data_IF_371572839477
#
_entry.id   IF_371572839477
#
_cell.length_a   1.000
_cell.length_b   1.000
_cell.length_c   1.000
_cell.angle_alpha   90.00
_cell.angle_beta   90.00
_cell.angle_gamma   90.00
#
_symmetry.space_group_name_H-M   'P 1'
#
loop_
_entity.id
_entity.type
_entity.pdbx_description
1 polymer ?
#
# COMPACT_ATOMS: atom_id res chain seq x y z
N UNK A 1 -4.31 -8.84 -4.66
CA UNK A 1 -3.52 -7.27 -4.36
C UNK A 1 -4.39 -7.18 -2.89
N UNK A 2 -5.59 -7.34 -2.38
CA UNK A 2 -5.38 -6.88 -0.68
C UNK A 2 -4.59 -7.77 0.64
N UNK A 3 -4.50 -8.83 0.54
CA UNK A 3 -3.42 -9.26 1.84
C UNK A 3 -1.92 -8.30 1.40
N UNK A 4 -1.48 -8.28 0.30
CA UNK A 4 -0.36 -7.48 0.08
C UNK A 4 -0.59 -6.08 0.64
N UNK A 5 -1.35 -5.75 1.33
CA UNK A 5 -1.84 -4.65 1.20
C UNK A 5 -1.58 -4.17 2.77
N UNK A 6 -2.73 -5.51 3.19
CA UNK A 6 -2.67 -5.59 4.80
C UNK A 6 -1.23 -5.87 5.36
N UNK A 7 -0.56 -6.32 4.69
CA UNK A 7 0.80 -6.37 5.13
C UNK A 7 1.77 -5.43 5.13
N UNK A 8 1.84 -4.92 3.79
CA UNK A 8 2.28 -3.43 4.02
C UNK A 8 2.36 -2.61 5.18
N UNK A 9 0.58 -2.48 5.33
CA UNK A 9 0.01 -1.41 6.56
C UNK A 9 0.46 -2.06 7.65
N UNK A 10 0.92 -3.28 8.07
CA UNK A 10 1.09 -4.16 9.60
C UNK A 10 2.55 -3.86 9.46
N UNK A 11 3.07 -3.91 8.84
CA UNK A 11 4.87 -3.01 8.42
C UNK A 11 4.51 -1.33 8.88
N UNK A 12 4.23 -0.67 8.24
CA UNK A 12 3.97 0.59 8.46
C UNK A 12 3.42 0.83 9.81
N UNK A 13 2.58 0.42 10.55
CA UNK A 13 1.86 0.57 11.68
C UNK A 13 3.44 0.35 12.91
N UNK A 14 4.09 -0.52 12.66
CA UNK A 14 5.21 -0.84 13.42
C UNK A 14 6.69 0.38 13.60
N UNK A 15 6.52 0.91 11.58
CA UNK A 15 7.32 1.86 11.59
C UNK A 15 7.60 3.20 12.65
N UNK A 16 8.67 3.74 13.12
CA UNK A 16 8.73 4.81 13.93
C UNK A 16 7.85 6.08 13.10
N UNK A 17 7.21 6.79 13.59
CA UNK A 17 7.27 8.39 12.96
C UNK A 17 8.51 9.01 12.32
N UNK A 18 7.90 9.60 11.39
CA UNK A 18 9.23 10.28 10.86
C UNK A 18 9.91 11.36 11.67
N UNK A 19 11.41 11.56 11.79
CA UNK A 19 11.96 12.08 12.26
C UNK A 19 11.88 11.86 13.86
N UNK A 20 11.34 10.86 14.47
CA UNK A 20 11.29 9.85 15.72
C UNK A 20 11.98 8.79 15.95
N UNK A 21 12.27 8.19 17.24
CA UNK A 21 12.59 7.05 17.59
C UNK A 21 11.42 6.42 17.92
N UNK A 22 10.08 6.76 18.37
CA UNK A 22 9.33 6.07 19.03
C UNK A 22 7.92 6.72 18.47
N UNK A 23 6.86 5.82 18.50
CA UNK A 23 5.67 6.50 17.67
C UNK A 23 5.52 5.29 16.54
N UNK A 24 4.29 5.92 15.50
CA UNK A 24 3.98 4.76 14.73
C UNK A 24 3.78 5.35 13.55
N UNK A 25 4.44 5.44 12.76
CA UNK A 25 4.31 6.17 10.97
C UNK A 25 3.04 6.06 10.60
N UNK A 26 2.11 4.66 10.77
CA UNK A 26 0.54 4.58 10.30
C UNK A 26 -0.35 5.54 10.96
N UNK A 27 0.03 6.01 12.70
CA UNK A 27 -0.59 7.21 13.24
C UNK A 27 -0.32 8.29 12.49
N UNK A 28 1.08 8.94 12.43
CA UNK A 28 1.22 9.82 11.93
C UNK A 28 0.46 10.20 10.68
N UNK A 29 0.96 9.58 9.74
CA UNK A 29 0.12 9.57 8.10
C UNK A 29 -1.68 9.84 8.47
N UNK A 30 -2.25 8.69 9.25
CA UNK A 30 -3.33 8.99 9.62
C UNK A 30 -3.79 10.90 10.50
N UNK A 31 -2.51 11.07 11.15
CA UNK A 31 -2.66 12.45 11.85
C UNK A 31 -3.00 13.40 10.96
N UNK A 32 -2.25 13.25 9.48
CA UNK A 32 -1.72 14.74 8.59
C UNK A 32 -3.04 14.30 7.20
N UNK A 33 -4.04 12.92 7.28
CA UNK A 33 -5.09 12.80 6.61
C UNK A 33 -5.88 14.06 7.36
N UNK A 34 -6.54 14.72 8.16
CA UNK A 34 -6.93 15.64 9.12
C UNK A 34 -6.69 16.85 9.15
N UNK A 35 -4.96 17.23 8.79
CA UNK A 35 -4.93 18.43 8.25
C UNK A 35 -5.03 18.87 7.09
N UNK A 36 -5.50 20.21 6.90
CA UNK A 36 -5.80 20.39 5.54
C UNK A 36 -4.37 20.89 4.51
N UNK A 37 -3.86 20.33 4.21
CA UNK A 37 -2.12 19.93 3.28
C UNK A 37 -2.45 19.00 2.24
N UNK A 38 -1.09 19.27 1.68
CA UNK A 38 -0.36 18.42 0.51
C UNK A 38 -0.03 17.39 1.48
N UNK A 39 0.08 16.19 0.91
CA UNK A 39 1.41 14.89 1.67
C UNK A 39 2.69 15.36 1.53
N UNK A 40 3.73 14.90 2.48
CA UNK A 40 5.05 15.27 2.05
C UNK A 40 5.45 13.69 1.23
N UNK A 41 6.15 14.71 -0.21
CA UNK A 41 7.15 13.61 -1.09
C UNK A 41 7.77 12.36 -0.04
N UNK A 42 8.21 13.07 0.70
CA UNK A 42 9.29 12.64 1.50
C UNK A 42 8.29 11.08 2.76
N UNK A 43 7.39 11.10 3.24
CA UNK A 43 6.34 10.04 3.57
C UNK A 43 6.01 9.55 2.54
N UNK A 44 5.79 9.86 0.86
CA UNK A 44 5.27 8.80 0.25
C UNK A 44 6.16 7.88 -0.25
N UNK A 45 7.33 8.34 -0.58
CA UNK A 45 8.86 7.53 -0.33
C UNK A 45 8.90 6.48 0.71
N UNK A 46 8.02 6.27 1.95
CA UNK A 46 8.52 5.66 3.10
C UNK A 46 7.53 4.65 2.42
N UNK A 47 6.33 4.78 2.19
CA UNK A 47 5.35 3.69 1.45
C UNK A 47 5.92 2.81 0.29
N UNK A 48 6.39 4.18 -0.74
CA UNK A 48 7.32 3.60 -1.72
C UNK A 48 7.72 2.28 -1.68
N UNK A 49 8.93 2.78 -0.79
CA UNK A 49 9.99 1.54 -0.65
C UNK A 49 9.73 0.32 -0.26
N UNK A 50 8.69 0.39 0.80
CA UNK A 50 8.39 -0.75 1.79
C UNK A 50 7.69 -1.75 1.06
N UNK A 51 6.72 -0.88 0.07
CA UNK A 51 5.66 -1.73 -1.46
C UNK A 51 6.99 -2.54 -2.11
N UNK A 52 8.06 -1.24 -2.81
CA UNK A 52 9.33 -1.94 -3.12
C UNK A 52 10.11 -3.62 -2.60
N UNK A 53 10.24 -3.52 -1.58
CA UNK A 53 10.78 -4.10 -0.60
C UNK A 53 10.00 -5.64 -0.70
N UNK A 54 8.86 -4.91 -0.86
CA UNK A 54 7.36 -6.21 -0.39
C UNK A 54 7.73 -7.42 -1.84
N UNK A 55 7.71 -6.30 -2.98
CA UNK A 55 7.74 -6.98 -4.34
C UNK A 55 8.94 -7.47 -4.50
N UNK A 56 9.66 -6.74 -4.05
CA UNK A 56 11.60 -7.71 -4.64
C UNK A 56 11.15 -9.07 -3.85
N UNK A 57 10.83 -9.66 -3.10
CA UNK A 57 10.17 -10.71 -2.59
C UNK A 57 9.19 -11.69 -3.26
N UNK A 58 8.40 -11.22 -3.69
CA UNK A 58 7.31 -11.45 -5.49
C UNK A 58 7.87 -12.55 -6.25
N UNK A 59 7.25 -13.59 -6.37
CA UNK A 59 7.49 -14.69 -7.48
C UNK A 59 7.18 -13.74 -8.78
N UNK A 60 7.46 -13.84 -9.89
CA UNK A 60 7.21 -13.27 -11.33
C UNK A 60 5.51 -13.64 -11.65
N UNK A 61 5.03 -14.78 -11.32
CA UNK A 61 3.44 -15.14 -11.18
C UNK A 61 2.31 -14.58 -10.45
N UNK A 62 3.01 -14.74 -8.94
CA UNK A 62 2.36 -13.64 -7.97
C UNK A 62 2.54 -11.53 -8.94
N UNK A 63 3.44 -11.46 -8.90
CA UNK A 63 3.30 -10.52 -9.95
C UNK A 63 2.78 -9.84 -11.00
N UNK A 64 2.58 -10.99 -11.72
CA UNK A 64 1.93 -10.60 -12.99
C UNK A 64 -0.04 -10.87 -12.50
N UNK A 65 0.11 -11.82 -11.61
CA UNK A 65 -1.45 -11.73 -10.91
C UNK A 65 -1.66 -10.52 -10.38
N UNK A 66 -0.96 -10.04 -9.40
CA UNK A 66 -1.24 -8.55 -9.45
C UNK A 66 -1.38 -7.23 -10.05
N UNK A 67 -0.39 -7.37 -11.39
CA UNK A 67 -0.73 -6.57 -12.11
C UNK A 67 -1.87 -6.77 -12.98
N UNK A 68 -2.40 -7.89 -13.24
CA UNK A 68 -3.56 -7.94 -13.22
C UNK A 68 -4.93 -7.43 -12.81
N UNK A 69 -4.68 -7.26 -11.72
CA UNK A 69 -5.60 -6.30 -10.43
C UNK A 69 -5.77 -5.03 -10.57
N UNK A 70 -4.24 -4.59 -11.30
CA UNK A 70 -4.17 -3.33 -11.84
C UNK A 70 -4.87 -2.41 -12.70
N UNK A 71 -5.51 -1.10 -12.58
CA UNK A 71 -6.27 -0.47 -13.88
C UNK A 71 -5.35 -0.11 -15.24
N UNK A 72 -4.18 -0.15 -14.98
CA UNK A 72 -2.79 -0.72 -16.04
C UNK A 72 -3.09 -1.75 -16.95
N UNK A 73 -3.48 -3.28 -16.33
CA UNK A 73 -3.30 -4.01 -17.06
C UNK A 73 -4.58 -4.38 -18.08
N UNK A 74 -5.73 -3.07 -18.28
CA UNK A 74 -6.61 -2.45 -19.13
C UNK A 74 -6.24 -2.31 -20.13
N UNK A 75 -4.78 -1.10 -20.54
CA UNK A 75 -4.60 -0.53 -21.30
C UNK A 75 -3.33 -1.04 -21.95
N UNK A 76 -2.39 -2.07 -21.54
CA UNK A 76 -1.45 -2.65 -21.83
C UNK A 76 -1.22 -4.21 -22.14
N UNK A 77 -0.93 -4.56 -22.78
CA UNK A 77 -0.55 -5.45 -23.23
C UNK A 77 0.34 -6.65 -22.66
N UNK A 78 -0.05 -7.51 -21.72
CA UNK A 78 0.61 -8.76 -21.45
C UNK A 78 2.11 -9.02 -21.81
N UNK A 79 1.92 -9.38 -23.20
CA UNK A 79 3.24 -9.56 -24.18
C UNK A 79 4.11 -8.11 -23.95
N UNK A 80 3.63 -7.17 -23.55
CA UNK A 80 4.43 -6.10 -23.67
C UNK A 80 4.80 -5.32 -22.96
N UNK A 81 4.55 -5.33 -21.71
CA UNK A 81 5.26 -5.16 -20.36
C UNK A 81 6.23 -5.63 -19.46
N UNK A 82 7.47 -5.31 -19.54
CA UNK A 82 8.44 -5.62 -19.09
C UNK A 82 8.00 -5.82 -17.30
N UNK A 83 8.53 -6.83 -16.25
CA UNK A 83 8.79 -7.09 -15.29
C UNK A 83 9.40 -6.01 -14.39
N UNK A 84 9.57 -4.48 -14.76
CA UNK A 84 9.95 -3.27 -14.17
C UNK A 84 8.76 -2.64 -14.43
N UNK A 85 8.01 -2.45 -15.39
CA UNK A 85 7.03 -2.05 -15.62
C UNK A 85 5.49 -2.52 -14.47
N UNK A 86 5.94 -3.38 -14.82
CA UNK A 86 4.62 -4.62 -13.78
C UNK A 86 5.01 -3.58 -12.09
N UNK A 87 5.94 -3.99 -11.90
CA UNK A 87 6.10 -3.56 -10.46
C UNK A 87 5.69 -1.71 -10.25
N UNK A 88 6.37 -0.93 -11.28
CA UNK A 88 6.07 0.34 -10.96
C UNK A 88 4.70 0.77 -10.71
N UNK A 89 3.61 -0.16 -11.73
CA UNK A 89 2.10 -0.24 -11.48
C UNK A 89 1.73 -0.60 -10.51
N UNK A 90 2.00 -1.75 -10.07
CA UNK A 90 1.55 -2.00 -8.82
C UNK A 90 2.06 -1.27 -7.54
N UNK A 91 3.02 -0.71 -7.31
CA UNK A 91 3.51 0.25 -6.58
C UNK A 91 2.32 1.66 -6.25
N UNK A 92 2.04 2.25 -7.40
CA UNK A 92 1.06 3.50 -7.69
C UNK A 92 -0.07 2.72 -7.36
N UNK A 93 -0.94 1.37 -7.44
CA UNK A 93 -2.01 0.99 -7.55
C UNK A 93 -2.18 0.71 -5.73
N UNK A 94 -1.12 -0.32 -5.32
CA UNK A 94 -0.87 -0.01 -3.70
C UNK A 94 -0.54 1.20 -2.48
N UNK A 95 0.04 2.37 -3.52
CA UNK A 95 0.14 3.51 -2.70
C UNK A 95 -0.87 3.86 -2.46
N UNK A 96 -2.30 3.88 -3.24
CA UNK A 96 -3.39 4.65 -3.39
C UNK A 96 -4.44 3.84 -2.48
N UNK A 97 -4.17 1.85 -2.76
CA UNK A 97 -5.21 1.40 -1.49
C UNK A 97 -4.64 1.55 -0.16
N UNK A 98 -3.42 2.09 -0.25
CA UNK A 98 -2.91 2.27 1.53
C UNK A 98 -3.20 3.08 2.08
N UNK A 99 -3.36 4.43 1.29
CA UNK A 99 -3.80 6.13 1.35
C UNK A 99 -5.70 5.66 1.65
N UNK A 100 -5.94 5.16 0.83
CA UNK A 100 -7.48 4.84 1.04
C UNK A 100 -7.86 4.39 2.17
N UNK A 101 -6.89 3.66 2.90
CA UNK A 101 -7.00 2.78 4.37
C UNK A 101 -6.88 3.32 5.60
N UNK A 102 -6.07 4.70 5.13
CA UNK A 102 -5.54 5.70 6.42
C UNK A 102 -6.78 6.15 6.71
N UNK A 103 -7.68 6.72 5.83
CA UNK A 103 -9.03 7.51 6.08
C UNK A 103 -9.93 6.14 7.13
N UNK A 104 -10.59 6.57 8.27
CA UNK A 104 -11.24 5.99 9.07
C UNK A 104 -12.68 5.53 8.51
N UNK A 105 -12.95 6.57 7.72
CA UNK A 105 -14.38 5.92 6.62
C UNK A 105 -14.22 5.31 5.75
N UNK A 106 -12.94 4.29 5.34
CA UNK A 106 -13.20 3.77 4.10
C UNK A 106 -13.80 2.43 4.23
N UNK A 107 -15.00 2.49 3.34
CA UNK A 107 -15.65 1.50 3.07
C UNK A 107 -15.37 0.45 1.65
N UNK A 108 -14.06 -0.36 2.19
CA UNK A 108 -13.65 -1.44 0.92
C UNK A 108 -15.00 -1.43 -0.13
N UNK A 109 -14.52 -0.78 -1.72
CA UNK A 109 -15.58 -0.43 -2.94
C UNK A 109 -14.95 -1.38 -3.39
N UNK A 110 -15.45 -3.08 -3.39
CA UNK A 110 -15.21 -3.80 -4.43
C UNK A 110 -15.11 -3.00 -6.04
N UNK A 111 -13.78 -3.16 -6.70
CA UNK A 111 -13.77 -2.64 -7.35
C UNK A 111 -14.65 -2.31 -8.65
N UNK A 112 -15.22 -1.23 -8.89
CA UNK A 112 -16.36 -0.86 -9.86
C UNK A 112 -16.54 -1.50 -11.39
N UNK A 113 -15.29 -2.48 -11.60
CA UNK A 113 -15.38 -3.37 -12.69
C UNK A 113 -16.17 -4.40 -11.99
N UNK A 114 -17.61 -4.67 -11.81
CA UNK A 114 -18.18 -5.83 -12.39
C UNK A 114 -18.42 -5.59 -14.04
N UNK A 115 -17.70 -6.69 -14.45
CA UNK A 115 -18.21 -6.66 -16.05
C UNK A 115 -20.02 -6.65 -16.03
N UNK A 116 -20.49 -6.06 -16.94
CA UNK A 116 -21.91 -5.83 -17.23
C UNK A 116 -22.70 -7.03 -17.27
N UNK A 117 -22.81 -8.05 -16.19
CA UNK A 117 -23.65 -8.82 -16.19
C UNK A 117 -24.89 -8.08 -15.51
N UNK A 118 -25.79 -8.36 -17.32
CA UNK A 118 -27.18 -8.13 -16.87
C UNK A 118 -28.20 -7.33 -15.89
N UNK A 119 -28.48 -6.59 -15.45
CA UNK A 119 -29.27 -6.24 -14.63
C UNK A 119 -30.93 -6.98 -15.38
N UNK A 120 -31.05 -7.69 -14.49
CA UNK A 120 -32.65 -7.87 -13.84
C UNK A 120 -33.20 -6.64 -13.36
N UNK A 121 -34.42 -6.30 -13.86
CA UNK A 121 -35.35 -5.24 -13.64
C UNK A 121 -35.67 -4.99 -11.73
N UNK A 122 -35.48 -4.00 -11.24
CA UNK A 122 -35.76 -4.01 -9.69
C UNK A 122 -37.51 -4.77 -9.59
N UNK A 123 -37.63 -5.33 -9.08
CA UNK A 123 -39.06 -5.70 -8.32
C UNK A 123 -39.02 -5.32 -6.66
N UNK A 124 -39.87 -4.72 -6.25
CA UNK A 124 -39.84 -4.07 -4.77
C UNK A 124 -40.71 -5.56 -4.64
N UNK A 125 -40.76 -6.26 -3.49
CA UNK A 125 -41.61 -6.88 -2.39
C UNK A 125 -40.65 -6.97 -0.98
N UNK A 126 -41.31 -6.43 -0.19
CA UNK A 126 -41.22 -6.67 1.69
C UNK A 126 -40.07 -7.79 1.75
N UNK A 127 -39.98 -7.49 3.29
CA UNK A 127 -39.25 -7.95 4.28
C UNK A 127 -39.81 -9.54 4.17
N UNK A 128 -38.77 -10.35 4.91
CA UNK A 128 -38.59 -11.47 6.02
C UNK A 128 -37.92 -11.20 6.73
N UNK A 129 -37.45 -10.97 7.82
CA UNK A 129 -36.04 -11.97 8.84
C UNK A 129 -36.06 -13.40 8.43
N UNK A 130 -34.53 -13.65 8.29
CA UNK A 130 -34.23 -14.47 9.45
C UNK A 130 -32.29 -14.72 9.05
N UNK A 131 -31.80 -14.82 10.19
CA UNK A 131 -30.33 -14.42 9.95
C UNK A 131 -29.52 -14.99 9.34
N UNK A 132 -28.62 -14.63 9.24
CA UNK A 132 -26.68 -15.47 9.17
C UNK A 132 -26.17 -14.72 9.74
N UNK A 133 -24.95 -14.87 10.16
CA UNK A 133 -24.03 -15.46 11.21
C UNK A 133 -22.43 -14.35 11.02
N UNK A 134 -22.79 -12.96 11.57
CA UNK A 134 -21.85 -12.12 11.56
C UNK A 134 -20.21 -13.23 12.01
N UNK A 135 -19.27 -13.10 11.39
CA UNK A 135 -18.19 -13.96 11.97
C UNK A 135 -17.24 -12.59 13.00
N UNK A 136 -18.38 -12.56 14.19
CA UNK A 136 -17.27 -11.83 15.64
C UNK A 136 -15.79 -12.26 15.61
N UNK A 137 -14.98 -11.53 14.51
CA UNK A 137 -13.68 -11.72 14.77
C UNK A 137 -12.79 -11.13 15.95
N UNK A 138 -13.24 -11.34 16.87
CA UNK A 138 -12.40 -10.60 18.17
C UNK A 138 -10.67 -10.11 17.85
N UNK A 139 -10.96 -9.40 18.46
CA UNK A 139 -9.70 -8.30 17.89
C UNK A 139 -8.77 -8.21 19.09
N UNK A 140 -8.49 -9.21 19.75
CA UNK A 140 -7.87 -9.59 20.70
C UNK A 140 -6.73 -10.95 20.58
N UNK A 141 -5.64 -11.08 19.48
CA UNK A 141 -4.74 -11.94 19.70
C UNK A 141 -3.77 -11.13 19.32
N UNK A 142 -3.40 -10.44 20.53
CA UNK A 142 -1.50 -10.11 20.43
C UNK A 142 -0.14 -10.86 19.40
N UNK A 143 0.03 -10.23 18.09
CA UNK A 143 0.86 -10.70 17.54
C UNK A 143 2.36 -11.17 18.16
N UNK A 144 2.45 -12.64 18.47
CA UNK A 144 3.23 -13.00 18.75
C UNK A 144 4.95 -12.32 18.83
N UNK A 145 5.52 -12.10 19.42
CA UNK A 145 7.03 -11.66 19.75
C UNK A 145 7.78 -11.96 18.66
N UNK A 146 8.02 -10.44 17.84
CA UNK A 146 9.20 -11.00 16.67
C UNK A 146 10.01 -10.70 17.33
N UNK A 147 11.30 -11.66 18.22
CA UNK A 147 12.55 -11.89 18.54
C UNK A 147 13.51 -10.95 18.29
N UNK A 148 14.42 -9.81 18.61
CA UNK A 148 15.35 -9.09 18.43
C UNK A 148 16.58 -9.45 17.68
N UNK A 149 16.39 -10.40 16.79
CA UNK A 149 17.45 -10.58 16.24
C UNK A 149 17.60 -10.89 14.70
N UNK A 150 16.49 -9.88 13.79
CA UNK A 150 17.08 -9.84 12.70
C UNK A 150 16.41 -8.73 12.42
N UNK A 151 16.47 -7.35 13.04
CA UNK A 151 16.41 -6.08 12.53
C UNK A 151 17.68 -5.24 12.73
N UNK A 152 18.50 -5.67 11.96
CA UNK A 152 20.07 -5.42 11.54
C UNK A 152 19.75 -3.61 10.92
N UNK A 153 20.11 -2.74 12.35
CA UNK A 153 19.94 -1.24 12.43
C UNK A 153 21.16 -0.93 11.86
N UNK A 154 22.46 -1.13 11.61
CA UNK A 154 23.58 -1.04 11.95
C UNK A 154 24.25 -0.27 10.79
N UNK A 155 23.46 -0.22 9.53
CA UNK A 155 23.85 0.62 8.43
C UNK A 155 22.89 1.74 8.41
N UNK A 156 23.90 2.61 8.97
CA UNK A 156 23.97 4.50 9.29
C UNK A 156 24.79 4.65 8.47
N UNK A 157 24.50 4.11 7.17
CA UNK A 157 23.97 4.89 5.78
C UNK A 157 22.37 6.08 5.32
N UNK A 158 22.09 5.86 6.55
CA UNK A 158 20.40 6.58 6.65
C UNK A 158 20.19 7.89 5.96
N UNK A 159 21.39 8.80 6.45
CA UNK A 159 21.57 10.22 6.58
C UNK A 159 22.85 10.98 6.16
N UNK A 160 23.45 10.41 5.68
CA UNK A 160 25.04 11.30 4.95
C UNK A 160 25.00 10.98 3.26
N UNK A 161 25.22 12.73 3.11
CA UNK A 161 25.28 13.21 1.69
C UNK A 161 25.13 12.83 0.72
N UNK A 162 23.57 13.59 0.32
CA UNK A 162 23.68 14.28 -1.21
C UNK A 162 23.31 15.53 -0.61
N UNK A 163 24.67 15.84 -0.58
CA UNK A 163 25.28 17.10 -0.76
C UNK A 163 25.87 17.72 -1.97
N UNK A 164 25.10 17.75 -2.87
CA UNK A 164 25.08 18.81 -4.46
C UNK A 164 26.68 19.32 -4.45
N UNK A 165 27.37 18.42 -4.98
CA UNK A 165 28.12 19.09 -5.96
C UNK A 165 28.10 19.67 -7.53
N UNK A 166 27.70 20.77 -7.53
CA UNK A 166 27.30 21.55 -8.88
C UNK A 166 28.86 22.20 -8.90
N UNK A 167 29.19 22.37 -10.92
CA UNK A 167 30.19 23.08 -10.63
C UNK A 167 31.74 22.48 -10.94
N UNK A 168 31.62 21.68 -12.33
CA UNK A 168 32.84 22.37 -13.34
C UNK A 168 32.46 21.98 -14.83
N UNK A 169 31.42 23.39 -15.32
CA UNK A 169 31.52 23.81 -17.12
C UNK A 169 32.85 24.61 -17.21
N UNK A 170 34.33 23.78 -17.39
CA UNK A 170 35.28 24.27 -18.02
C UNK A 170 35.18 24.51 -19.69
N UNK A 171 35.13 25.93 -20.15
CA UNK A 171 35.49 26.10 -21.10
C UNK A 171 36.93 26.56 -21.19
N UNK A 172 37.80 25.43 -22.22
CA UNK A 172 38.86 26.01 -22.78
C UNK A 172 38.95 25.22 -24.10
#
# INVERSE_FOLDING_TARGET
MKKAVNEVITVLKKYPEPGKRTGSFWQFMKNQLVQEGEWEKEHLKIIEKEIDSFLSNVDKKSLMQMWEETPAAAEIDIKKISTKEMKDNIIDEMIGQVMDRMDDNYTYRESFYTPAENYPAAKNEKQNSDGDSEPDFNDDEEPNEITDEEINLEDDEFFKNDEEDDEDFKYQ
#
